data_IF_516961757425
#
_entry.id   IF_516961757425
#
_cell.length_a   1.000
_cell.length_b   1.000
_cell.length_c   1.000
_cell.angle_alpha   90.00
_cell.angle_beta   90.00
_cell.angle_gamma   90.00
#
_symmetry.space_group_name_H-M   'P 1'
#
loop_
_entity.id
_entity.type
_entity.pdbx_description
1 polymer ?
#
# COMPACT_ATOMS: atom_id res chain seq x y z
N UNK A 1 21.57 -5.60 -9.79
CA UNK A 1 20.50 -5.87 -10.28
C UNK A 1 19.51 -6.73 -8.93
N UNK A 2 18.73 -6.46 -8.27
CA UNK A 2 17.99 -7.31 -7.22
C UNK A 2 16.99 -7.77 -7.91
N UNK A 3 16.17 -8.89 -7.25
CA UNK A 3 15.15 -9.07 -7.49
C UNK A 3 14.23 -9.69 -6.86
N UNK A 4 12.70 -9.39 -6.78
CA UNK A 4 11.40 -9.59 -5.94
C UNK A 4 11.58 -10.90 -5.26
N UNK A 5 11.63 -11.74 -4.39
CA UNK A 5 10.69 -12.86 -3.94
C UNK A 5 9.63 -12.96 -4.20
N UNK A 6 8.95 -12.77 -4.92
CA UNK A 6 7.77 -12.72 -5.82
C UNK A 6 7.53 -11.60 -6.61
N UNK A 7 6.87 -11.93 -8.05
CA UNK A 7 6.79 -10.91 -9.36
C UNK A 7 5.13 -10.48 -8.86
N UNK A 8 5.02 -9.27 -9.41
CA UNK A 8 3.88 -8.50 -9.05
C UNK A 8 3.72 -7.44 -9.78
N UNK A 9 2.78 -7.59 -9.79
CA UNK A 9 2.13 -5.94 -10.34
C UNK A 9 0.76 -5.18 -9.42
N UNK A 10 0.82 -4.11 -9.93
CA UNK A 10 -0.35 -2.84 -8.99
C UNK A 10 0.34 -3.24 -7.51
N UNK A 11 0.78 -3.47 -6.47
CA UNK A 11 1.22 -3.49 -5.64
C UNK A 11 1.69 -1.58 -5.08
N UNK A 12 1.31 -1.98 -3.51
CA UNK A 12 1.74 -0.31 -2.72
C UNK A 12 2.94 -0.49 -2.28
N UNK A 13 3.44 0.97 -3.02
CA UNK A 13 5.22 0.62 -2.43
C UNK A 13 5.75 1.94 -1.86
N UNK A 14 6.20 1.74 -0.59
CA UNK A 14 6.77 3.12 0.28
C UNK A 14 8.15 2.92 0.12
N UNK A 15 8.97 3.90 0.92
CA UNK A 15 10.29 4.02 0.89
C UNK A 15 10.54 4.59 2.56
N UNK A 16 11.24 4.03 3.50
CA UNK A 16 11.48 4.54 4.79
C UNK A 16 12.74 3.88 5.26
N UNK A 17 13.47 4.70 5.87
CA UNK A 17 14.58 4.00 6.65
C UNK A 17 15.53 3.49 5.67
N UNK A 18 15.88 3.68 4.13
CA UNK A 18 16.79 2.76 3.39
C UNK A 18 15.97 1.51 2.90
N UNK A 19 14.91 1.75 2.93
CA UNK A 19 14.42 0.10 2.86
C UNK A 19 13.14 0.08 1.71
N UNK A 20 12.64 -0.14 0.69
CA UNK A 20 11.62 -0.62 -0.22
C UNK A 20 10.73 -1.33 0.37
N UNK A 21 9.33 -1.11 0.42
CA UNK A 21 8.56 -2.00 0.70
C UNK A 21 7.41 -2.62 -0.23
N UNK A 22 7.39 -3.68 -0.68
CA UNK A 22 6.75 -3.94 -1.94
C UNK A 22 5.32 -4.61 -1.18
N UNK A 23 4.04 -3.89 -0.74
CA UNK A 23 2.88 -4.14 -0.63
C UNK A 23 1.63 -4.90 -1.28
N UNK A 24 1.44 -6.33 -0.88
CA UNK A 24 0.39 -6.85 -1.83
C UNK A 24 0.63 -6.79 -3.65
N UNK A 25 -0.49 -6.16 -3.78
CA UNK A 25 -0.54 -6.65 -5.57
C UNK A 25 -1.45 -7.97 -6.46
N UNK A 26 -0.90 -8.28 -7.06
CA UNK A 26 -1.11 -9.11 -7.79
C UNK A 26 -0.43 -10.04 -8.73
N UNK A 27 -0.24 -11.29 -8.43
CA UNK A 27 1.06 -11.95 -9.40
C UNK A 27 0.48 -13.39 -10.08
N UNK A 28 0.57 -14.59 -10.81
CA UNK A 28 0.28 -15.26 -11.27
C UNK A 28 -1.03 -15.96 -11.00
N UNK A 29 -0.67 -16.29 -9.27
CA UNK A 29 -2.01 -16.65 -8.96
C UNK A 29 -3.20 -16.15 -8.22
N UNK A 30 -3.23 -14.43 -8.45
CA UNK A 30 -4.07 -13.93 -7.91
C UNK A 30 -3.81 -12.12 -7.25
N UNK A 31 -4.07 -12.23 -7.00
CA UNK A 31 -3.86 -11.18 -5.83
C UNK A 31 -3.34 -11.11 -4.68
N UNK A 32 -2.17 -10.95 -3.91
CA UNK A 32 -1.49 -10.87 -3.19
C UNK A 32 -1.43 -10.08 -1.68
N UNK A 33 -0.99 -11.15 -0.83
CA UNK A 33 -0.51 -10.23 1.32
C UNK A 33 0.29 -9.94 0.90
N UNK A 34 1.28 -10.99 0.51
CA UNK A 34 2.90 -10.47 0.90
C UNK A 34 3.18 -9.41 1.38
N UNK A 35 4.21 -8.81 1.64
CA UNK A 35 4.97 -7.92 2.14
C UNK A 35 6.22 -8.08 1.92
N UNK A 36 7.26 -7.53 0.66
CA UNK A 36 8.45 -7.69 0.23
C UNK A 36 9.34 -6.79 0.87
N UNK A 37 10.61 -6.61 1.23
CA UNK A 37 11.13 -5.60 1.81
C UNK A 37 12.88 -5.89 0.34
N UNK A 38 13.04 -4.85 0.19
CA UNK A 38 14.79 -4.49 -0.38
C UNK A 38 14.98 -3.51 0.35
N UNK A 39 16.32 -4.05 1.27
CA UNK A 39 17.21 -3.59 1.15
C UNK A 39 17.86 -2.20 0.17
N UNK A 40 17.94 -1.20 -0.03
CA UNK A 40 18.72 -0.67 -0.60
C UNK A 40 20.17 -0.80 -1.12
N UNK A 41 20.87 -0.90 0.31
CA UNK A 41 22.08 -0.87 0.86
C UNK A 41 22.62 -2.24 -0.02
N UNK A 42 22.24 -3.18 0.13
CA UNK A 42 22.79 -4.47 -0.02
C UNK A 42 21.85 -5.07 -1.11
N UNK A 43 20.77 -4.77 -2.02
CA UNK A 43 19.80 -5.46 -3.13
C UNK A 43 19.33 -6.79 -2.13
N UNK A 44 19.18 -6.81 -1.25
CA UNK A 44 18.69 -8.16 -0.72
C UNK A 44 16.77 -7.84 -0.19
N UNK A 45 16.38 -8.90 -0.80
CA UNK A 45 14.91 -8.78 -0.99
C UNK A 45 14.23 -10.03 -0.02
N UNK A 46 13.12 -10.05 1.20
CA UNK A 46 13.00 -10.75 2.01
C UNK A 46 11.18 -10.64 1.97
N UNK A 47 10.54 -11.47 2.60
CA UNK A 47 8.76 -11.44 2.95
C UNK A 47 9.17 -10.98 4.32
N UNK A 48 8.79 -10.14 4.40
CA UNK A 48 8.79 -9.57 6.33
C UNK A 48 7.21 -9.95 6.81
N UNK A 49 6.38 -10.59 6.02
CA UNK A 49 4.57 -9.75 6.86
C UNK A 49 4.05 -10.32 5.50
N UNK A 50 2.76 -9.96 6.40
CA UNK A 50 1.49 -10.06 5.11
C UNK A 50 0.04 -9.15 5.44
N UNK A 51 -0.11 -8.58 4.66
CA UNK A 51 -1.52 -7.88 5.06
C UNK A 51 -2.61 -8.93 5.11
N UNK A 52 -3.78 -8.75 6.35
CA UNK A 52 -4.97 -9.22 6.88
C UNK A 52 -5.40 -9.89 5.62
N UNK A 53 -5.82 -9.43 4.29
CA UNK A 53 -6.27 -9.74 3.22
C UNK A 53 -5.10 -9.82 1.84
N UNK A 54 -5.85 -10.59 1.15
CA UNK A 54 -4.69 -9.84 -0.17
C UNK A 54 -5.63 -8.72 -0.60
N UNK A 55 -4.55 -8.13 -1.24
CA UNK A 55 -4.86 -6.51 -1.77
C UNK A 55 -3.67 -5.94 -3.17
N UNK A 56 -4.61 -5.64 -3.60
CA UNK A 56 -3.99 -4.90 -5.42
C UNK A 56 -4.59 -3.75 -5.04
N UNK A 57 -4.21 -2.74 -5.92
CA UNK A 57 -4.08 -1.10 -6.93
C UNK A 57 -4.50 -0.42 -5.64
N UNK A 58 -3.80 -0.64 -4.34
CA UNK A 58 -3.68 0.13 -3.00
C UNK A 58 -3.01 1.03 -3.40
N UNK A 59 -2.33 2.21 -2.79
CA UNK A 59 -1.75 3.22 -2.68
C UNK A 59 -0.73 2.93 -1.12
N UNK A 60 0.27 3.44 -1.21
CA UNK A 60 1.41 3.54 0.04
C UNK A 60 1.58 4.78 -0.03
N UNK A 61 1.56 5.46 1.58
CA UNK A 61 2.25 6.52 1.65
C UNK A 61 3.30 6.89 2.86
N UNK A 62 3.84 7.82 2.93
CA UNK A 62 5.00 7.92 4.60
C UNK A 62 4.56 9.33 5.23
N UNK A 63 4.50 9.24 6.54
CA UNK A 63 3.79 10.48 7.23
C UNK A 63 4.18 10.31 8.20
N UNK A 64 4.98 11.12 9.06
CA UNK A 64 5.84 10.86 10.15
C UNK A 64 6.90 9.96 10.32
N UNK A 65 7.47 9.67 9.13
CA UNK A 65 8.29 8.12 9.31
C UNK A 65 7.50 7.16 8.85
N UNK A 66 6.18 6.86 9.34
CA UNK A 66 5.46 5.71 8.96
C UNK A 66 5.26 5.27 8.08
N UNK A 67 4.45 3.80 7.95
CA UNK A 67 4.28 3.81 6.16
C UNK A 67 2.78 3.48 6.81
N UNK A 68 1.64 3.84 5.20
CA UNK A 68 0.86 3.61 5.10
C UNK A 68 0.25 3.25 3.99
N UNK A 69 -0.45 1.86 3.69
CA UNK A 69 -1.38 1.54 3.15
C UNK A 69 -2.88 1.89 2.94
N UNK A 70 -3.28 2.51 1.61
CA UNK A 70 -4.79 3.06 1.76
C UNK A 70 -5.00 2.82 0.48
N UNK A 71 -6.74 1.93 1.16
CA UNK A 71 -7.40 1.45 -0.03
C UNK A 71 -7.22 0.46 -1.13
N UNK A 72 -7.28 -0.02 -2.40
CA UNK A 72 -7.49 -0.56 -3.27
C UNK A 72 -8.27 -1.88 -3.70
N UNK A 73 -8.23 -2.86 -3.90
CA UNK A 73 -9.12 -3.86 -4.35
C UNK A 73 -8.43 -5.13 -3.36
N UNK A 74 -10.19 -5.55 -2.91
CA UNK A 74 -9.83 -7.30 -2.28
C UNK A 74 -10.69 -8.07 -3.30
N UNK A 75 -10.74 -9.54 -3.44
CA UNK A 75 -11.67 -10.03 -3.57
C UNK A 75 -12.75 -9.40 -5.00
N UNK A 76 -11.80 -8.52 -5.87
CA UNK A 76 -12.82 -8.03 -6.64
C UNK A 76 -13.37 -6.87 -5.88
N UNK A 77 -13.50 -6.27 -4.81
CA UNK A 77 -14.03 -4.94 -4.26
C UNK A 77 -12.90 -3.95 -4.08
N UNK A 78 -13.74 -2.62 -4.21
CA UNK A 78 -12.85 -1.22 -3.66
C UNK A 78 -12.56 -1.35 -1.80
N UNK A 79 -11.69 -1.21 -1.37
CA UNK A 79 -11.45 -0.84 -0.07
C UNK A 79 -11.38 0.37 0.34
N UNK A 80 -11.51 0.52 1.39
CA UNK A 80 -11.53 1.69 2.40
C UNK A 80 -10.73 1.76 3.20
N UNK A 81 -10.07 0.55 3.81
CA UNK A 81 -8.96 0.81 5.07
C UNK A 81 -7.74 1.36 4.99
N UNK A 82 -7.45 1.82 5.76
CA UNK A 82 -5.92 2.48 6.05
C UNK A 82 -5.33 1.95 7.17
N UNK A 83 -4.27 0.90 6.46
CA UNK A 83 -3.52 -0.18 7.44
C UNK A 83 -1.83 0.84 7.64
N UNK A 84 -1.58 1.06 8.98
CA UNK A 84 -0.41 1.28 9.48
C UNK A 84 0.39 -0.24 9.21
N UNK A 85 1.77 -0.09 8.74
CA UNK A 85 2.47 -1.13 8.61
C UNK A 85 4.05 -0.66 9.39
N UNK A 86 4.19 -1.61 10.33
CA UNK A 86 5.22 -1.98 11.54
C UNK A 86 6.51 -2.35 10.05
N UNK A 87 7.29 -1.55 10.04
CA UNK A 87 8.52 -1.36 8.98
C UNK A 87 9.55 -2.33 9.39
N UNK A 88 9.37 -2.70 10.94
CA UNK A 88 10.50 -3.53 11.77
C UNK A 88 10.26 -5.43 11.31
N UNK A 89 8.58 -5.77 11.72
CA UNK A 89 7.71 -6.53 12.19
C UNK A 89 7.21 -6.88 10.98
N UNK A 90 6.99 -6.32 9.72
CA UNK A 90 5.84 -6.48 8.93
C UNK A 90 4.95 -6.81 9.24
N UNK A 91 4.12 -6.27 10.72
CA UNK A 91 2.76 -6.25 11.21
C UNK A 91 2.19 -5.22 10.49
N UNK A 92 0.51 -5.57 10.71
CA UNK A 92 -0.45 -4.11 10.18
C UNK A 92 -1.59 -4.04 10.82
N UNK A 93 -2.03 -2.66 11.38
CA UNK A 93 -2.53 -2.38 12.06
C UNK A 93 -3.63 -1.42 11.28
N UNK A 94 -5.36 -1.32 11.46
CA UNK A 94 -6.17 -0.53 11.04
C UNK A 94 -6.13 0.67 11.87
N UNK A 95 -5.92 1.50 11.21
CA UNK A 95 -6.02 2.90 11.59
C UNK A 95 -7.00 4.39 10.99
N UNK A 96 -7.40 3.64 10.09
CA UNK A 96 -8.57 4.67 9.96
C UNK A 96 -9.32 3.93 8.70
N UNK A 97 -10.35 4.43 8.15
CA UNK A 97 -11.08 4.31 6.90
C UNK A 97 -11.13 5.35 5.81
N UNK A 98 -11.16 5.46 4.83
CA UNK A 98 -11.26 6.65 3.52
C UNK A 98 -12.98 6.38 4.05
N UNK A 99 -13.57 7.88 3.14
CA UNK A 99 -14.84 8.03 3.46
C UNK A 99 -15.88 6.98 1.82
N UNK A 100 -14.83 6.94 1.35
CA UNK A 100 -15.33 6.38 0.46
C UNK A 100 -14.38 4.53 0.01
N UNK A 101 -14.69 3.96 -0.15
CA UNK A 101 -14.15 2.57 -0.92
C UNK A 101 -13.18 2.44 -1.87
N UNK A 102 -12.42 3.02 -2.61
CA UNK A 102 -11.38 3.06 -3.75
C UNK A 102 -10.27 2.61 -4.02
N UNK A 103 -9.91 2.32 -5.30
CA UNK A 103 -8.63 1.92 -5.71
C UNK A 103 -8.15 2.37 -6.83
N UNK A 104 -7.00 2.36 -7.28
CA UNK A 104 -6.82 2.75 -8.83
C UNK A 104 -6.62 4.08 -8.57
N UNK A 105 -6.56 4.93 -7.66
CA UNK A 105 -6.35 6.05 -7.68
C UNK A 105 -4.68 6.93 -7.23
N UNK A 106 -4.87 7.93 -7.42
CA UNK A 106 -3.44 8.30 -7.34
C UNK A 106 -2.95 9.22 -6.13
N UNK A 107 -1.77 9.06 -5.20
CA UNK A 107 -1.80 9.35 -4.01
C UNK A 107 -0.72 10.31 -3.79
N UNK A 108 -0.27 11.29 -3.54
CA UNK A 108 0.45 12.50 -2.94
C UNK A 108 0.49 12.90 -1.81
N UNK A 109 1.78 13.35 -1.32
CA UNK A 109 2.23 13.57 -0.20
C UNK A 109 2.68 14.80 -0.06
N UNK A 110 1.81 15.67 0.59
CA UNK A 110 2.13 17.59 0.68
C UNK A 110 1.94 18.06 2.29
N UNK A 111 2.98 18.69 2.58
CA UNK A 111 3.04 19.25 4.39
C UNK A 111 2.85 18.03 5.11
N UNK A 112 2.51 16.31 4.97
CA UNK A 112 2.62 15.97 5.92
C UNK A 112 0.67 15.14 5.71
N UNK A 113 0.50 16.02 4.89
CA UNK A 113 -0.92 15.51 4.63
C UNK A 113 -0.79 14.42 3.29
N UNK A 114 -1.67 13.19 2.90
CA UNK A 114 -1.89 12.77 1.88
C UNK A 114 -3.17 12.86 0.60
N UNK A 115 -3.04 12.78 -0.34
CA UNK A 115 -4.46 13.20 -0.78
C UNK A 115 -4.45 11.71 -1.74
N UNK A 116 -5.58 11.27 -1.82
CA UNK A 116 -5.85 10.24 -2.25
C UNK A 116 -7.16 10.96 -3.56
N UNK A 117 -6.60 10.78 -4.91
CA UNK A 117 -7.08 11.39 -6.09
C UNK A 117 -7.74 10.60 -6.89
N UNK A 118 -9.06 10.74 -7.33
CA UNK A 118 -9.31 9.80 -8.37
C UNK A 118 -9.75 8.39 -7.79
N UNK A 119 -9.30 7.82 -8.60
CA UNK A 119 -10.14 6.06 -9.09
C UNK A 119 -10.97 5.88 -9.30
N UNK A 120 -11.15 4.46 -8.85
CA UNK A 120 -12.44 3.46 -8.75
C UNK A 120 -13.23 3.18 -7.61
N UNK A 121 -14.89 2.69 -7.83
CA UNK A 121 -15.23 1.97 -6.94
C UNK A 121 -15.81 1.02 -7.71
N UNK A 122 -16.93 1.02 -7.92
CA UNK A 122 -17.66 -0.16 -9.19
C UNK A 122 -17.55 0.90 -10.62
N UNK A 123 -17.50 2.23 -10.45
CA UNK A 123 -17.32 3.26 -11.58
C UNK A 123 -16.11 4.53 -11.35
N UNK A 124 -15.66 5.09 -12.17
CA UNK A 124 -14.89 6.31 -11.89
C UNK A 124 -15.55 7.13 -11.08
N UNK A 125 -14.09 7.72 -9.80
CA UNK A 125 -14.69 8.70 -8.93
C UNK A 125 -13.67 10.20 -9.65
N UNK A 126 -14.08 10.89 -9.14
CA UNK A 126 -13.78 12.75 -9.34
C UNK A 126 -13.35 13.40 -7.91
N UNK A 127 -13.06 12.41 -7.11
CA UNK A 127 -12.99 12.52 -5.65
C UNK A 127 -11.38 13.22 -5.23
N UNK A 128 -11.15 14.45 -4.39
CA UNK A 128 -9.80 14.21 -3.48
C UNK A 128 -10.20 14.39 -2.30
N UNK A 129 -9.52 13.34 -1.32
CA UNK A 129 -9.73 13.09 -0.46
C UNK A 129 -8.49 13.42 0.59
N UNK A 130 -8.37 14.30 1.38
CA UNK A 130 -7.28 14.70 2.28
C UNK A 130 -7.09 13.52 3.21
N UNK A 131 -5.95 12.78 3.55
CA UNK A 131 -6.07 12.03 4.61
C UNK A 131 -4.63 12.52 5.85
N UNK A 132 -4.89 12.56 7.03
CA UNK A 132 -4.47 13.15 7.90
C UNK A 132 -4.14 11.88 8.63
N UNK A 133 -3.12 11.44 9.45
CA UNK A 133 -2.72 10.41 10.45
C UNK A 133 -2.17 11.42 11.87
N UNK A 134 -2.93 10.81 12.90
CA UNK A 134 -2.24 11.30 14.09
C UNK A 134 -0.83 9.87 14.45
#
# INVERSE_FOLDING_TARGET
MASLVAAVRYAAVAETGGRIYVIGGAGAAGERSDIQRLDIATGEVEVIGQMPRPISHASAMIIGGRVFVVGGRSAGNAQDAIWQLDAVTGATQLVGRLPQAVSDFALAVVGGVGYAIGGETDTQVASIVAIVVE
#
